data_IF_272573139343
#
_entry.id   IF_272573139343
#
_cell.length_a   1.000
_cell.length_b   1.000
_cell.length_c   1.000
_cell.angle_alpha   90.00
_cell.angle_beta   90.00
_cell.angle_gamma   90.00
#
_symmetry.space_group_name_H-M   'P 1'
#
loop_
_entity.id
_entity.type
_entity.pdbx_description
1 polymer ?
#
# COMPACT_ATOMS: atom_id res chain seq x y z
N UNK A 1 8.13 -5.71 6.85
CA UNK A 1 7.31 -4.34 6.73
C UNK A 1 7.08 -4.85 7.85
N UNK A 2 7.32 -3.41 8.94
CA UNK A 2 7.20 -3.55 10.16
C UNK A 2 5.20 -3.11 10.35
N UNK A 3 4.53 -3.40 11.10
CA UNK A 3 3.33 -2.88 11.13
C UNK A 3 2.26 -3.92 10.56
N UNK A 4 2.71 -4.93 9.72
CA UNK A 4 2.03 -5.97 8.60
C UNK A 4 1.40 -6.88 9.55
N UNK A 5 0.22 -7.42 9.96
CA UNK A 5 -0.10 -8.21 11.01
C UNK A 5 -0.74 -9.04 9.90
N UNK A 6 -0.20 -10.94 9.82
CA UNK A 6 -0.85 -11.73 9.36
C UNK A 6 -1.76 -12.34 10.23
N UNK A 7 -2.98 -13.36 9.60
CA UNK A 7 -4.07 -14.02 9.62
C UNK A 7 -4.35 -14.97 8.82
N UNK A 8 -5.08 -16.21 9.80
CA UNK A 8 -5.38 -17.43 8.95
C UNK A 8 -4.42 -18.72 8.58
N UNK A 9 -4.59 -19.18 8.04
CA UNK A 9 -3.51 -20.29 7.40
C UNK A 9 -3.16 -20.71 6.62
N UNK A 10 -1.77 -21.16 6.11
CA UNK A 10 -1.21 -21.99 4.63
C UNK A 10 -2.40 -21.87 3.78
N UNK A 11 -2.44 -21.38 2.94
CA UNK A 11 -3.46 -21.30 1.20
C UNK A 11 -4.57 -20.43 1.93
N UNK A 12 -4.46 -20.05 2.69
CA UNK A 12 -5.95 -18.88 3.27
C UNK A 12 -5.55 -17.67 4.04
N UNK A 13 -3.87 -17.22 4.08
CA UNK A 13 -4.12 -15.99 4.27
C UNK A 13 -4.25 -15.06 4.47
N UNK A 14 -4.57 -13.92 5.38
CA UNK A 14 -4.93 -12.29 4.87
C UNK A 14 -3.95 -11.48 5.58
N UNK A 15 -3.68 -10.43 5.38
CA UNK A 15 -2.79 -9.35 6.28
C UNK A 15 -3.34 -8.02 6.37
N UNK A 16 -3.02 -7.64 6.89
CA UNK A 16 -3.74 -6.00 7.41
C UNK A 16 -2.14 -5.07 7.61
N UNK A 17 -2.10 -3.94 7.18
CA UNK A 17 -1.47 -3.04 7.54
C UNK A 17 -1.54 -1.84 8.03
N UNK A 18 -1.52 -1.84 9.73
CA UNK A 18 -1.82 -0.69 10.24
C UNK A 18 -0.45 1.01 9.99
N UNK A 19 -0.71 1.90 9.15
CA UNK A 19 0.01 3.35 9.11
C UNK A 19 -0.19 4.23 10.37
N UNK A 20 0.95 3.99 11.32
CA UNK A 20 1.12 5.11 12.31
C UNK A 20 1.19 6.24 11.85
N UNK A 21 1.37 6.50 10.79
CA UNK A 21 2.08 7.82 9.77
C UNK A 21 3.56 7.96 9.67
N UNK A 22 4.45 6.89 10.17
CA UNK A 22 5.89 6.13 9.63
C UNK A 22 5.85 6.04 8.34
N UNK A 23 5.16 5.20 8.31
CA UNK A 23 4.88 5.15 6.25
C UNK A 23 5.97 3.46 6.44
N UNK A 24 6.05 3.09 7.28
CA UNK A 24 7.18 1.80 7.36
C UNK A 24 8.88 2.73 6.91
N UNK A 25 9.18 3.89 7.39
CA UNK A 25 9.91 4.05 7.16
C UNK A 25 10.42 4.87 5.71
N UNK A 26 9.22 4.87 4.80
CA UNK A 26 8.76 5.82 3.46
C UNK A 26 8.61 6.97 3.81
N UNK A 27 9.37 7.80 2.71
CA UNK A 27 9.13 9.30 2.50
C UNK A 27 8.40 9.81 1.68
N UNK A 28 6.91 9.77 1.91
CA UNK A 28 5.99 10.23 1.08
C UNK A 28 6.15 11.89 0.60
N UNK A 29 5.98 12.02 -0.74
CA UNK A 29 5.61 13.38 -1.38
C UNK A 29 4.39 14.26 -0.73
N UNK A 30 4.48 15.43 -0.48
CA UNK A 30 3.27 16.44 -0.09
C UNK A 30 2.26 15.86 -1.27
N UNK A 31 0.95 15.92 -0.31
CA UNK A 31 -0.07 15.93 -1.27
C UNK A 31 -0.44 16.93 -2.55
N UNK A 32 -0.44 16.68 -3.63
CA UNK A 32 -0.12 17.24 -4.91
C UNK A 32 -1.58 18.36 -4.81
N UNK A 33 -2.44 18.16 -4.62
CA UNK A 33 -3.63 18.71 -4.48
C UNK A 33 -3.73 19.95 -3.25
N UNK A 34 -3.49 19.71 -2.00
CA UNK A 34 -4.00 20.77 -0.68
C UNK A 34 -2.11 20.93 -0.46
N UNK A 35 -1.23 20.44 -0.71
CA UNK A 35 0.30 20.52 -0.10
C UNK A 35 0.29 19.91 1.07
N UNK A 36 -0.70 19.54 1.96
CA UNK A 36 -0.37 18.60 3.03
C UNK A 36 0.38 17.41 3.26
N UNK A 37 0.56 17.13 4.60
CA UNK A 37 1.54 16.11 5.15
C UNK A 37 0.83 15.19 5.60
N UNK A 38 -0.07 15.07 5.97
CA UNK A 38 -0.92 14.08 7.03
C UNK A 38 -1.08 12.57 5.69
N UNK A 39 -0.52 12.47 5.61
CA UNK A 39 -0.72 10.91 4.39
C UNK A 39 -0.81 9.91 5.20
N UNK A 40 -1.63 8.59 4.51
CA UNK A 40 -1.24 7.50 5.44
C UNK A 40 -1.55 6.46 3.57
N UNK A 41 -0.85 5.45 4.39
CA UNK A 41 -0.93 4.50 3.77
C UNK A 41 -1.78 2.97 4.01
N UNK A 42 -3.13 3.05 3.19
CA UNK A 42 -3.54 1.73 3.73
C UNK A 42 -3.63 0.27 3.22
N UNK A 43 -4.20 -0.12 2.91
CA UNK A 43 -4.53 -1.49 2.68
C UNK A 43 -6.60 -2.10 2.98
N UNK A 44 -7.01 -2.98 1.81
CA UNK A 44 -8.13 -3.83 2.31
C UNK A 44 -7.83 -5.41 2.83
N UNK A 45 -7.17 -5.54 3.68
CA UNK A 45 -7.12 -6.99 3.90
C UNK A 45 -6.33 -7.37 3.00
N UNK A 46 -5.87 -7.46 1.82
CA UNK A 46 -4.97 -7.85 0.72
C UNK A 46 -3.61 -6.95 -0.15
N UNK A 47 -2.79 -7.61 -0.76
CA UNK A 47 -1.80 -7.12 -0.81
C UNK A 47 -2.12 -6.07 -1.83
N UNK A 48 -3.24 -4.78 -1.46
CA UNK A 48 -3.01 -3.86 -2.73
C UNK A 48 -3.23 -3.01 -1.64
N UNK A 49 -2.56 -1.85 -1.73
CA UNK A 49 -2.28 -0.61 -0.67
C UNK A 49 -2.28 0.52 -1.86
N UNK A 50 -2.71 1.50 -0.78
CA UNK A 50 -3.22 3.14 -1.65
C UNK A 50 -2.44 3.94 -0.83
N UNK A 51 -2.46 5.12 -1.02
CA UNK A 51 -1.77 6.30 -0.36
C UNK A 51 -3.24 7.36 -0.27
N UNK A 52 -3.26 7.55 0.94
CA UNK A 52 -4.64 9.00 0.91
C UNK A 52 -4.11 9.60 1.77
N UNK A 53 -4.73 11.51 1.13
CA UNK A 53 -4.07 12.64 2.43
C UNK A 53 -5.26 12.65 2.92
N UNK A 54 -5.37 12.97 4.34
CA UNK A 54 -6.46 13.08 5.38
C UNK A 54 -6.80 14.11 5.66
N UNK A 55 -5.92 15.23 5.02
CA UNK A 55 -6.58 16.62 5.04
C UNK A 55 -7.40 16.81 3.69
N UNK A 56 -7.24 16.63 2.67
CA UNK A 56 -8.09 16.56 1.32
C UNK A 56 -9.12 15.41 0.75
N UNK A 57 -8.70 14.45 1.51
CA UNK A 57 -9.16 12.85 0.73
C UNK A 57 -8.54 12.95 -0.53
N UNK A 58 -8.00 13.05 -1.22
CA UNK A 58 -7.06 12.86 -2.18
C UNK A 58 -6.50 11.35 -2.16
N UNK A 59 -6.47 10.30 -2.78
CA UNK A 59 -6.31 9.20 -2.28
C UNK A 59 -5.69 8.55 -4.43
N UNK A 60 -4.94 7.66 -4.09
CA UNK A 60 -4.06 6.94 -5.49
C UNK A 60 -3.83 5.20 -4.55
N UNK A 61 -4.15 4.60 -5.51
CA UNK A 61 -3.82 3.08 -5.11
C UNK A 61 -2.85 2.60 -6.16
N UNK A 62 -1.72 1.61 -5.71
CA UNK A 62 -0.98 1.28 -6.43
C UNK A 62 -1.24 -0.13 -6.94
N UNK A 63 0.11 -0.71 -7.40
CA UNK A 63 -0.40 -1.89 -8.21
C UNK A 63 -0.58 -3.21 -7.35
N UNK A 64 -2.20 -3.90 -7.75
CA UNK A 64 -2.40 -5.15 -6.72
C UNK A 64 -1.07 -6.15 -7.32
N UNK A 65 -0.52 -6.91 -5.81
CA UNK A 65 0.24 -7.75 -6.31
C UNK A 65 -0.52 -8.81 -6.58
N UNK A 66 -0.83 -9.37 -7.63
CA UNK A 66 -1.79 -10.93 -7.90
C UNK A 66 -1.29 -12.33 -7.24
N UNK A 67 -0.03 -12.17 -7.01
CA UNK A 67 1.01 -13.45 -5.94
C UNK A 67 0.19 -13.61 -4.85
N UNK A 68 -0.15 -12.53 -3.93
CA UNK A 68 -0.66 -12.91 -2.32
C UNK A 68 -1.82 -13.49 -2.08
N UNK A 69 -2.93 -14.03 -3.39
CA UNK A 69 -4.37 -14.76 -3.29
C UNK A 69 -3.56 -16.12 -3.98
N UNK A 70 -2.52 -16.44 -4.07
CA UNK A 70 -1.45 -18.08 -4.31
C UNK A 70 -0.05 -18.03 -3.15
N UNK A 71 -0.23 -17.45 -1.93
CA UNK A 71 1.24 -17.25 -1.16
C UNK A 71 0.63 -18.40 -0.57
N UNK A 72 1.67 -19.53 -0.54
CA UNK A 72 1.59 -20.63 0.09
C UNK A 72 2.15 -20.45 1.63
N UNK A 73 2.59 -19.76 1.84
CA UNK A 73 3.42 -19.55 3.04
C UNK A 73 3.55 -17.95 3.47
N UNK A 74 3.84 -17.48 4.60
CA UNK A 74 4.07 -16.40 5.30
C UNK A 74 5.18 -15.33 4.84
N UNK A 75 6.11 -16.54 3.81
CA UNK A 75 7.44 -15.38 3.36
C UNK A 75 6.98 -14.49 2.13
N UNK A 76 6.02 -15.05 1.38
CA UNK A 76 5.47 -15.06 0.19
C UNK A 76 4.46 -13.98 0.29
N UNK A 77 3.29 -13.97 1.23
CA UNK A 77 2.64 -13.16 1.09
C UNK A 77 3.18 -12.16 1.88
N UNK A 78 4.28 -11.73 2.85
CA UNK A 78 5.13 -10.46 3.43
C UNK A 78 5.63 -9.90 1.92
N UNK A 79 6.23 -10.84 1.28
CA UNK A 79 6.81 -10.48 -0.27
C UNK A 79 5.81 -9.54 -0.80
N UNK A 80 4.65 -10.09 -1.07
CA UNK A 80 3.75 -9.43 -2.11
C UNK A 80 2.79 -8.33 -1.12
N UNK A 81 2.77 -8.61 0.12
CA UNK A 81 2.58 -7.51 0.69
C UNK A 81 3.37 -6.11 0.42
N UNK A 82 4.75 -6.32 0.58
CA UNK A 82 5.83 -5.07 0.21
C UNK A 82 5.68 -4.78 -0.94
N UNK A 83 5.81 -5.42 -2.06
CA UNK A 83 5.85 -5.37 -3.24
C UNK A 83 4.57 -4.14 -3.73
N UNK A 84 3.37 -4.70 -3.37
CA UNK A 84 2.20 -3.57 -3.30
C UNK A 84 2.11 -2.93 -2.98
N UNK A 85 3.04 -2.27 -0.98
CA UNK A 85 3.27 -1.20 -0.38
C UNK A 85 4.14 -0.26 -1.42
N UNK A 86 5.26 -1.07 -1.76
CA UNK A 86 6.67 0.18 -2.56
C UNK A 86 5.63 0.52 -3.64
N UNK A 87 4.69 -0.04 -4.37
CA UNK A 87 3.85 0.56 -5.92
C UNK A 87 3.26 1.92 -5.10
N UNK A 88 2.35 1.57 -4.64
CA UNK A 88 1.39 2.68 -3.16
C UNK A 88 2.13 3.85 -3.36
N UNK A 89 3.33 3.55 -2.62
CA UNK A 89 4.06 4.96 -2.28
C UNK A 89 4.96 5.47 -3.91
N UNK A 90 5.42 4.73 -4.51
CA UNK A 90 6.15 4.94 -5.47
C UNK A 90 5.25 5.53 -6.36
N UNK A 91 3.92 5.29 -7.14
CA UNK A 91 2.62 5.93 -7.62
C UNK A 91 2.32 7.43 -7.28
N UNK A 92 2.11 7.20 -5.63
CA UNK A 92 1.92 8.33 -4.97
C UNK A 92 3.39 9.73 -5.31
N UNK A 93 4.34 8.83 -5.13
CA UNK A 93 5.98 9.98 -4.84
C UNK A 93 6.14 10.55 -6.54
N UNK A 94 6.19 9.75 -7.38
CA UNK A 94 5.87 9.55 -9.43
C UNK A 94 5.00 10.83 -9.81
N UNK A 95 3.91 10.66 -8.62
CA UNK A 95 2.54 11.26 -9.46
C UNK A 95 2.11 10.28 -10.68
N UNK A 96 2.59 9.44 -10.93
CA UNK A 96 2.01 8.81 -12.35
C UNK A 96 0.79 8.84 -12.38
N UNK A 97 0.45 9.22 -13.65
CA UNK A 97 -1.19 9.10 -13.76
C UNK A 97 -1.28 7.71 -14.38
N UNK A 98 -1.85 7.05 -14.10
CA UNK A 98 -2.65 5.47 -14.59
C UNK A 98 -2.57 6.28 -15.88
N UNK A 99 -1.89 5.49 -16.79
CA UNK A 99 -1.68 5.43 -18.33
C UNK A 99 -2.66 4.60 -19.11
N UNK A 100 -3.88 5.23 -18.76
CA UNK A 100 -5.04 5.40 -19.76
C UNK A 100 -4.80 6.37 -20.08
N UNK A 101 -4.06 6.20 -21.59
CA UNK A 101 -4.55 7.15 -22.47
C UNK A 101 -5.38 6.34 -23.37
N UNK A 102 -6.46 7.28 -23.26
CA UNK A 102 -7.94 6.85 -23.61
C UNK A 102 -7.01 7.07 -25.40
#
# INVERSE_FOLDING_TARGET
MQNLELFGEPGSYGASYRDPGDHNGKHLASCPFCGGNKLEVFNTHTASYGVRCLECNAQKEGDVAENAEWAQNESELIAAHKEAFQSAVSGWNQRKGDGHVR
#
